data_IF_020330502885
#
_entry.id   IF_020330502885
#
_cell.length_a   1.000
_cell.length_b   1.000
_cell.length_c   1.000
_cell.angle_alpha   90.00
_cell.angle_beta   90.00
_cell.angle_gamma   90.00
#
_symmetry.space_group_name_H-M   'P 1'
#
loop_
_entity.id
_entity.type
_entity.pdbx_description
1 polymer ?
#
# COMPACT_ATOMS: atom_id res chain seq x y z
N UNK A 1 0.08 -40.57 26.41
CA UNK A 1 0.81 -39.65 26.65
C UNK A 1 0.61 -38.45 26.19
N UNK A 2 -0.18 -37.38 26.87
CA UNK A 2 -0.62 -36.16 26.71
C UNK A 2 1.03 -35.18 25.91
N UNK A 3 0.81 -34.68 24.94
CA UNK A 3 1.20 -33.64 24.56
C UNK A 3 0.92 -32.82 24.94
N UNK A 4 1.89 -31.74 25.86
CA UNK A 4 1.64 -30.47 26.24
C UNK A 4 1.47 -29.49 24.99
N UNK A 5 0.17 -29.16 25.17
CA UNK A 5 -0.64 -28.63 24.11
C UNK A 5 0.43 -27.05 23.99
N UNK A 6 1.05 -27.03 22.79
CA UNK A 6 1.81 -25.65 22.97
C UNK A 6 0.50 -24.56 22.54
N UNK A 7 0.96 -23.64 23.64
CA UNK A 7 -0.13 -23.05 23.56
C UNK A 7 -0.53 -22.46 22.15
N UNK A 8 -1.16 -22.23 20.74
CA UNK A 8 -1.41 -21.89 19.74
C UNK A 8 -1.68 -20.54 20.08
N UNK A 9 -0.62 -19.69 19.24
CA UNK A 9 -0.35 -18.64 19.41
C UNK A 9 -0.95 -17.75 18.10
N UNK A 10 -2.54 -17.78 18.14
CA UNK A 10 -2.61 -16.54 16.71
C UNK A 10 -3.03 -15.38 17.32
N UNK A 11 -2.52 -14.83 16.19
CA UNK A 11 -3.13 -13.47 16.34
C UNK A 11 -4.87 -12.98 16.12
N UNK A 12 -5.38 -12.59 16.53
CA UNK A 12 -6.79 -11.99 16.63
C UNK A 12 -7.75 -12.14 15.52
N UNK A 13 -8.16 -12.95 15.53
CA UNK A 13 -9.34 -13.43 13.61
C UNK A 13 -10.57 -12.71 13.29
N UNK A 14 -10.89 -11.79 12.74
CA UNK A 14 -11.94 -10.93 11.81
C UNK A 14 -12.52 -12.00 11.09
N UNK A 15 -13.52 -12.43 11.04
CA UNK A 15 -14.25 -13.54 10.74
C UNK A 15 -15.85 -12.66 10.15
N UNK A 16 -15.73 -12.80 8.48
CA UNK A 16 -17.04 -12.09 8.30
C UNK A 16 -17.78 -13.59 7.08
N UNK A 17 -19.21 -14.05 7.66
CA UNK A 17 -19.67 -14.67 6.46
C UNK A 17 -20.43 -14.18 5.80
N UNK A 18 -20.62 -14.27 4.82
CA UNK A 18 -21.19 -14.48 3.28
C UNK A 18 -22.22 -15.09 3.55
N UNK A 19 -23.77 -15.26 3.48
CA UNK A 19 -24.30 -15.92 3.14
C UNK A 19 -25.60 -15.40 2.07
N UNK A 20 -25.53 -16.81 1.38
CA UNK A 20 -26.63 -16.80 0.21
C UNK A 20 -27.76 -17.20 0.96
N UNK A 21 -29.02 -16.46 0.23
CA UNK A 21 -29.47 -16.07 1.15
C UNK A 21 -31.29 -16.06 0.33
N UNK A 22 -31.13 -17.31 -0.90
CA UNK A 22 -32.25 -17.50 -1.75
C UNK A 22 -32.47 -18.66 -1.00
N UNK A 23 -34.10 -19.17 -1.35
CA UNK A 23 -35.07 -19.81 -0.55
C UNK A 23 -34.23 -21.70 -0.65
N UNK A 24 -33.41 -21.55 -1.47
CA UNK A 24 -32.75 -22.98 -1.46
C UNK A 24 -31.92 -22.92 -0.06
N UNK A 25 -31.92 -22.09 0.80
CA UNK A 25 -30.48 -22.41 1.35
C UNK A 25 -31.36 -21.98 3.06
N UNK A 26 -32.51 -22.45 3.13
CA UNK A 26 -33.86 -22.24 4.18
C UNK A 26 -33.11 -23.76 5.45
N UNK A 27 -32.70 -24.68 5.17
CA UNK A 27 -31.89 -25.66 6.49
C UNK A 27 -30.52 -25.19 6.49
N UNK A 28 -29.95 -24.82 5.85
CA UNK A 28 -28.40 -24.20 5.84
C UNK A 28 -28.64 -23.30 7.09
N UNK A 29 -29.47 -22.42 6.62
CA UNK A 29 -29.85 -20.81 7.74
C UNK A 29 -30.33 -21.09 8.93
N UNK A 30 -31.01 -22.30 9.27
CA UNK A 30 -31.86 -22.76 10.23
C UNK A 30 -30.80 -23.74 10.97
N UNK A 31 -29.53 -24.32 10.42
CA UNK A 31 -28.62 -24.93 10.83
C UNK A 31 -27.25 -23.67 11.62
N UNK A 32 -27.40 -22.96 10.58
CA UNK A 32 -26.38 -22.21 10.70
C UNK A 32 -26.82 -20.72 12.16
N UNK A 33 -28.19 -20.64 12.15
CA UNK A 33 -28.16 -19.76 13.03
C UNK A 33 -28.45 -20.53 14.52
N UNK A 34 -28.59 -21.67 14.23
CA UNK A 34 -28.22 -22.64 15.56
C UNK A 34 -27.50 -22.63 16.10
N UNK A 35 -26.29 -22.51 15.25
CA UNK A 35 -25.15 -23.25 15.47
C UNK A 35 -24.13 -22.30 16.10
N UNK A 36 -24.11 -21.34 15.24
CA UNK A 36 -23.08 -19.71 15.50
C UNK A 36 -22.98 -19.06 16.22
N UNK A 37 -24.05 -19.09 17.25
CA UNK A 37 -23.72 -18.12 18.71
C UNK A 37 -22.62 -19.69 19.43
N UNK A 38 -22.94 -20.77 19.32
CA UNK A 38 -21.81 -21.59 20.14
C UNK A 38 -20.57 -21.59 19.50
N UNK A 39 -20.45 -21.52 18.13
CA UNK A 39 -19.23 -21.60 17.59
C UNK A 39 -18.39 -19.83 17.89
N UNK A 40 -18.97 -18.82 17.74
CA UNK A 40 -18.71 -17.28 18.48
C UNK A 40 -17.79 -17.82 20.01
N UNK A 41 -19.08 -18.51 20.74
CA UNK A 41 -18.60 -18.51 21.71
C UNK A 41 -17.51 -19.29 22.29
N UNK A 42 -17.09 -20.31 21.56
CA UNK A 42 -16.10 -21.68 21.58
C UNK A 42 -14.53 -20.82 21.00
N UNK A 43 -14.71 -19.94 19.90
CA UNK A 43 -13.62 -19.13 19.24
C UNK A 43 -13.07 -18.22 20.26
N UNK A 44 -14.27 -17.34 20.77
CA UNK A 44 -14.11 -16.37 22.01
C UNK A 44 -13.65 -16.88 23.28
N UNK A 45 -13.56 -17.74 23.53
CA UNK A 45 -13.12 -19.20 24.95
C UNK A 45 -11.62 -19.13 23.92
N UNK A 46 -11.74 -20.17 22.92
CA UNK A 46 -9.90 -20.03 22.76
C UNK A 46 -8.88 -18.33 22.49
N UNK A 47 -9.52 -17.50 22.57
CA UNK A 47 -9.07 -16.09 22.80
C UNK A 47 -9.02 -15.81 21.25
N UNK A 48 -9.14 -16.25 20.16
CA UNK A 48 -8.94 -16.67 19.15
C UNK A 48 -10.01 -15.32 18.18
N UNK A 49 -10.93 -15.05 18.38
CA UNK A 49 -11.72 -14.37 17.70
C UNK A 49 -12.05 -12.98 18.00
N UNK A 50 -11.64 -11.71 17.42
CA UNK A 50 -11.56 -10.11 17.70
C UNK A 50 -13.25 -9.57 16.76
N UNK A 51 -13.79 -10.01 16.00
CA UNK A 51 -14.91 -9.91 15.66
C UNK A 51 -15.41 -10.94 14.40
N UNK A 52 -17.06 -11.20 14.67
CA UNK A 52 -17.63 -11.59 13.53
C UNK A 52 -18.56 -10.97 13.51
N UNK A 53 -18.96 -11.44 12.27
CA UNK A 53 -20.25 -10.56 11.11
C UNK A 53 -20.76 -11.28 10.25
N UNK A 54 -21.88 -11.98 10.31
CA UNK A 54 -23.05 -12.09 9.52
C UNK A 54 -23.86 -11.87 8.76
N UNK A 55 -23.26 -11.48 7.35
CA UNK A 55 -23.88 -10.59 6.63
C UNK A 55 -25.03 -12.05 5.64
N UNK A 56 -26.06 -11.31 5.13
CA UNK A 56 -26.34 -11.46 3.90
C UNK A 56 -25.62 -11.08 2.81
N UNK A 57 -26.05 -11.70 1.33
CA UNK A 57 -25.39 -11.30 0.32
C UNK A 57 -25.98 -9.83 -0.26
N UNK A 58 -27.32 -9.82 -0.34
CA UNK A 58 -28.31 -8.64 -0.52
C UNK A 58 -29.63 -8.83 0.35
N UNK A 59 -30.44 -7.92 0.39
CA UNK A 59 -31.68 -7.68 1.41
C UNK A 59 -32.32 -9.10 1.45
N UNK A 60 -32.58 -9.62 2.65
CA UNK A 60 -33.57 -10.93 2.58
C UNK A 60 -34.78 -10.57 3.16
N UNK A 61 -35.63 -9.08 2.90
CA UNK A 61 -36.39 -8.99 3.68
C UNK A 61 -37.37 -9.73 5.16
N UNK A 62 -36.73 -10.52 5.90
CA UNK A 62 -36.47 -10.57 7.33
C UNK A 62 -37.23 -11.55 8.27
N UNK A 63 -37.58 -12.82 7.29
CA UNK A 63 -37.41 -14.05 8.06
C UNK A 63 -36.82 -15.17 8.50
N UNK A 64 -36.52 -15.54 7.34
CA UNK A 64 -35.27 -17.11 7.28
C UNK A 64 -34.33 -17.06 7.90
N UNK A 65 -33.38 -15.90 7.89
CA UNK A 65 -32.20 -16.03 8.62
C UNK A 65 -31.95 -14.66 10.02
N UNK A 66 -32.60 -15.31 10.86
CA UNK A 66 -32.85 -14.54 12.23
C UNK A 66 -31.80 -13.76 12.53
N UNK A 67 -30.52 -14.73 12.68
CA UNK A 67 -29.26 -14.43 12.93
C UNK A 67 -28.22 -13.21 12.10
N UNK A 68 -28.54 -13.01 10.86
CA UNK A 68 -27.57 -12.16 9.79
C UNK A 68 -27.97 -11.10 11.04
N UNK A 69 -26.86 -10.05 11.05
CA UNK A 69 -27.20 -8.81 11.36
C UNK A 69 -26.98 -7.97 10.43
N UNK A 70 -26.80 -7.47 9.16
CA UNK A 70 -26.87 -6.96 8.16
C UNK A 70 -26.64 -7.42 6.90
N UNK A 71 -26.67 -6.45 5.01
CA UNK A 71 -26.71 -7.25 4.58
C UNK A 71 -25.33 -6.49 3.88
N UNK A 72 -24.43 -6.97 2.91
CA UNK A 72 -22.96 -6.52 1.92
C UNK A 72 -23.72 -5.76 1.79
N UNK A 73 -24.69 -5.07 0.71
CA UNK A 73 -24.95 -4.71 -0.12
C UNK A 73 -25.29 -3.31 0.81
N UNK A 74 -26.19 -3.29 2.06
CA UNK A 74 -25.97 -1.79 2.93
C UNK A 74 -25.20 -1.48 3.54
N UNK A 75 -24.38 -2.61 4.28
CA UNK A 75 -22.93 -2.32 5.11
C UNK A 75 -21.48 -1.72 4.18
N UNK A 76 -21.66 -2.15 2.81
CA UNK A 76 -20.55 -1.94 2.60
C UNK A 76 -20.06 -1.50 0.93
N UNK A 77 -21.94 -1.10 0.23
CA UNK A 77 -22.12 -0.55 -0.96
C UNK A 77 -22.27 -1.46 -1.79
N UNK A 78 -22.98 -1.40 -2.79
CA UNK A 78 -23.50 -2.38 -3.96
C UNK A 78 -22.51 -2.77 -5.56
N UNK A 79 -21.53 -1.87 -5.26
CA UNK A 79 -20.62 -1.39 -6.50
C UNK A 79 -19.32 -2.82 -6.23
N UNK A 80 -18.71 -3.23 -7.16
CA UNK A 80 -18.44 -4.22 -7.31
C UNK A 80 -16.44 -3.73 -7.96
N UNK A 81 -16.31 -4.20 -6.63
CA UNK A 81 -14.31 -3.57 -6.92
C UNK A 81 -13.53 -4.52 -7.88
N UNK A 82 -12.98 -4.10 -8.75
CA UNK A 82 -11.83 -4.68 -10.10
C UNK A 82 -12.77 -5.08 -10.83
N UNK A 83 -12.47 -6.02 -11.78
CA UNK A 83 -13.09 -6.35 -12.97
C UNK A 83 -13.90 -7.46 -12.87
N UNK A 84 -15.19 -7.36 -12.54
CA UNK A 84 -15.78 -8.88 -12.67
C UNK A 84 -16.01 -9.81 -14.03
N UNK A 85 -15.41 -9.19 -15.00
CA UNK A 85 -15.59 -9.83 -16.16
C UNK A 85 -17.42 -9.74 -17.08
N UNK A 86 -17.28 -10.83 -17.14
CA UNK A 86 -18.69 -10.98 -17.37
C UNK A 86 -20.01 -11.48 -16.61
N UNK A 87 -20.02 -11.23 -15.29
CA UNK A 87 -20.56 -11.57 -14.38
C UNK A 87 -21.24 -10.01 -14.08
N UNK A 88 -20.76 -9.12 -13.90
CA UNK A 88 -20.92 -7.40 -13.98
C UNK A 88 -20.28 -6.68 -12.80
N UNK A 89 -20.66 -5.71 -12.58
CA UNK A 89 -20.22 -4.69 -11.87
C UNK A 89 -21.01 -4.23 -10.45
N UNK A 90 -22.29 -4.78 -9.90
CA UNK A 90 -23.25 -4.23 -9.18
C UNK A 90 -23.43 -5.49 -8.53
N UNK A 91 -23.58 -5.66 -7.12
CA UNK A 91 -24.15 -7.00 -6.32
C UNK A 91 -25.69 -6.44 -6.08
N UNK A 92 -26.24 -7.42 -7.28
CA UNK A 92 -27.81 -7.12 -6.89
C UNK A 92 -28.70 -8.43 -6.99
N UNK A 93 -27.70 -9.52 -6.79
CA UNK A 93 -28.39 -11.22 -6.55
C UNK A 93 -28.31 -11.59 -5.23
N UNK A 94 -29.28 -11.78 -4.41
CA UNK A 94 -28.83 -12.73 -3.28
C UNK A 94 -27.74 -14.19 -3.00
N UNK A 95 -27.73 -14.55 -4.44
CA UNK A 95 -26.70 -15.31 -4.50
C UNK A 95 -25.47 -15.24 -5.29
N UNK A 96 -25.13 -14.01 -5.30
CA UNK A 96 -23.89 -13.70 -6.00
C UNK A 96 -22.84 -13.40 -5.40
N UNK A 97 -21.97 -14.53 -4.83
CA UNK A 97 -20.87 -14.48 -3.33
C UNK A 97 -19.79 -14.02 -4.06
N UNK A 98 -19.25 -14.64 -5.27
CA UNK A 98 -17.93 -13.95 -5.96
C UNK A 98 -17.97 -12.12 -5.67
N UNK A 99 -19.39 -11.75 -6.28
CA UNK A 99 -18.93 -10.28 -6.07
C UNK A 99 -18.84 -9.94 -4.57
N UNK A 100 -20.13 -10.57 -3.30
CA UNK A 100 -20.21 -10.37 -1.66
C UNK A 100 -18.63 -10.31 -1.41
N UNK A 101 -18.15 -11.48 -1.94
CA UNK A 101 -16.37 -11.32 -1.51
C UNK A 101 -15.78 -10.67 -1.87
N UNK A 102 -15.64 -9.68 -3.21
CA UNK A 102 -15.04 -9.07 -3.80
C UNK A 102 -14.84 -7.20 -3.33
N UNK A 103 -16.39 -7.29 -2.43
CA UNK A 103 -17.07 -6.20 -1.86
C UNK A 103 -16.22 -6.33 -0.53
N UNK A 104 -16.24 -7.69 0.29
CA UNK A 104 -16.23 -7.58 1.77
C UNK A 104 -14.61 -7.32 1.87
N UNK A 105 -13.53 -8.22 0.72
CA UNK A 105 -12.01 -8.68 0.98
C UNK A 105 -11.87 -6.67 0.98
N UNK A 106 -12.44 -5.88 0.07
CA UNK A 106 -11.66 -4.70 -0.70
C UNK A 106 -11.84 -3.52 0.47
N UNK A 107 -13.74 -3.66 1.21
CA UNK A 107 -14.01 -2.45 1.98
C UNK A 107 -14.14 -3.22 3.38
N UNK A 108 -14.30 -4.43 3.51
CA UNK A 108 -14.49 -4.29 5.34
C UNK A 108 -13.38 -3.71 6.25
N UNK A 109 -13.98 -3.08 7.32
CA UNK A 109 -13.11 -2.46 8.18
C UNK A 109 -12.05 -3.31 8.71
N UNK A 110 -11.66 -3.99 8.66
CA UNK A 110 -10.57 -5.36 9.31
C UNK A 110 -9.45 -4.81 10.48
N UNK A 111 -9.26 -5.32 11.44
CA UNK A 111 -8.56 -4.74 12.50
C UNK A 111 -6.89 -4.84 11.77
N UNK A 112 -6.29 -4.27 12.46
CA UNK A 112 -5.28 -4.28 12.05
C UNK A 112 -4.48 -5.56 12.61
N UNK A 113 -3.44 -6.06 12.28
CA UNK A 113 -2.70 -7.08 12.00
C UNK A 113 -4.06 -8.64 12.75
N UNK A 114 -5.07 -8.55 12.27
CA UNK A 114 -5.77 -9.70 12.73
C UNK A 114 -5.81 -10.61 10.78
N UNK A 115 -6.33 -11.61 11.19
CA UNK A 115 -6.42 -12.86 10.10
C UNK A 115 -7.69 -12.55 9.80
N UNK A 116 -7.53 -12.37 8.55
CA UNK A 116 -8.65 -12.04 7.83
C UNK A 116 -9.51 -13.61 6.92
N UNK A 117 -10.33 -13.63 7.51
CA UNK A 117 -11.44 -14.76 6.62
C UNK A 117 -12.39 -13.93 6.25
N UNK A 118 -12.76 -14.79 5.40
CA UNK A 118 -14.30 -14.62 4.37
C UNK A 118 -15.01 -16.21 4.30
N UNK A 119 -16.05 -16.34 4.81
CA UNK A 119 -16.64 -17.71 4.54
C UNK A 119 -18.06 -17.61 4.32
N UNK A 120 -17.70 -17.41 2.62
CA UNK A 120 -18.68 -17.25 1.86
C UNK A 120 -19.83 -19.13 2.18
N UNK A 121 -20.85 -18.75 2.33
CA UNK A 121 -21.98 -19.88 2.13
C UNK A 121 -23.11 -19.81 1.15
N UNK A 122 -23.11 -21.22 0.18
CA UNK A 122 -23.79 -21.01 -0.94
C UNK A 122 -23.87 -22.20 -1.71
N UNK A 123 -25.15 -22.65 -1.95
CA UNK A 123 -25.35 -23.99 -2.91
C UNK A 123 -25.18 -24.09 -4.45
N UNK A 124 -25.06 -22.54 -5.15
CA UNK A 124 -25.45 -21.87 -6.11
C UNK A 124 -24.26 -21.45 -6.88
N UNK A 125 -24.20 -20.82 -7.97
CA UNK A 125 -23.27 -20.30 -8.80
C UNK A 125 -22.38 -19.25 -7.92
N UNK A 126 -21.46 -18.70 -8.31
CA UNK A 126 -20.95 -17.79 -7.64
C UNK A 126 -21.15 -16.18 -8.68
N UNK A 127 -22.04 -16.04 -9.38
CA UNK A 127 -22.84 -15.29 -9.93
C UNK A 127 -23.94 -15.34 -10.14
N UNK A 128 -25.24 -14.62 -9.55
CA UNK A 128 -26.39 -14.26 -10.13
C UNK A 128 -27.31 -15.61 -9.70
N UNK A 129 -26.45 -16.97 -8.89
CA UNK A 129 -26.84 -18.30 -8.49
C UNK A 129 -27.37 -19.45 -9.50
N UNK A 130 -27.76 -18.61 -10.98
CA UNK A 130 -28.37 -19.50 -11.55
C UNK A 130 -27.89 -20.33 -12.79
N UNK A 131 -27.70 -21.66 -12.46
CA UNK A 131 -26.19 -22.84 -13.01
C UNK A 131 -25.09 -22.10 -13.31
N UNK A 132 -23.97 -22.70 -12.94
CA UNK A 132 -22.55 -22.65 -12.45
C UNK A 132 -22.00 -22.78 -13.94
N UNK A 133 -21.85 -21.76 -14.36
CA UNK A 133 -20.49 -21.50 -15.91
C UNK A 133 -19.43 -21.35 -15.42
N UNK A 134 -18.38 -22.14 -15.79
CA UNK A 134 -16.61 -22.35 -15.67
C UNK A 134 -16.55 -23.02 -16.55
N UNK A 135 -15.65 -22.81 -17.94
CA UNK A 135 -15.32 -21.28 -17.86
C UNK A 135 -16.41 -20.13 -17.90
N UNK A 136 -16.80 -18.84 -17.70
CA UNK A 136 -17.80 -18.10 -17.88
C UNK A 136 -18.18 -17.30 -16.62
N UNK A 137 -19.14 -16.52 -16.45
CA UNK A 137 -19.99 -15.61 -15.32
C UNK A 137 -19.13 -15.85 -14.08
N UNK A 138 -19.41 -16.81 -13.80
CA UNK A 138 -18.72 -17.76 -12.10
C UNK A 138 -17.79 -17.46 -12.17
N UNK A 139 -16.61 -18.00 -13.16
CA UNK A 139 -15.34 -18.10 -13.21
C UNK A 139 -14.22 -16.81 -13.14
N UNK A 140 -15.19 -16.03 -13.76
CA UNK A 140 -14.86 -14.58 -13.95
C UNK A 140 -15.16 -13.87 -12.25
N UNK A 141 -15.99 -14.03 -11.84
CA UNK A 141 -16.49 -13.35 -10.36
C UNK A 141 -15.32 -14.27 -9.05
N UNK A 142 -14.92 -15.01 -9.37
CA UNK A 142 -14.51 -15.80 -9.00
C UNK A 142 -12.79 -15.33 -8.91
N UNK A 143 -12.20 -15.27 -9.80
CA UNK A 143 -11.22 -14.57 -10.57
C UNK A 143 -10.68 -13.22 -9.84
N UNK A 144 -12.11 -12.51 -9.98
CA UNK A 144 -11.94 -11.01 -9.25
C UNK A 144 -11.87 -10.92 -8.15
N UNK A 145 -12.73 -12.13 -7.31
CA UNK A 145 -12.24 -12.41 -5.62
C UNK A 145 -10.86 -12.92 -5.71
N UNK A 146 -10.68 -13.73 -6.16
CA UNK A 146 -9.71 -14.23 -5.37
C UNK A 146 -8.09 -12.83 -5.70
N UNK A 147 -8.06 -12.22 -6.96
CA UNK A 147 -7.60 -10.90 -7.00
C UNK A 147 -7.69 -9.64 -5.67
N UNK A 148 -8.84 -9.77 -5.23
CA UNK A 148 -8.83 -9.02 -4.20
C UNK A 148 -8.60 -9.42 -2.88
N UNK A 149 -8.99 -10.87 -2.83
CA UNK A 149 -8.63 -11.06 -1.41
C UNK A 149 -7.22 -11.00 -1.15
N UNK A 150 -6.18 -11.85 -2.33
CA UNK A 150 -5.15 -11.70 -2.01
C UNK A 150 -4.71 -10.20 -2.02
N UNK A 151 -5.02 -9.50 -2.49
CA UNK A 151 -4.67 -7.98 -2.40
C UNK A 151 -4.93 -7.26 -0.94
N UNK A 152 -5.74 -7.95 -0.42
CA UNK A 152 -5.52 -7.37 0.66
C UNK A 152 -5.48 -8.47 2.17
N UNK A 153 -4.43 -9.26 1.82
CA UNK A 153 -4.06 -10.74 3.01
C UNK A 153 -5.75 -11.05 3.53
N UNK A 154 -6.12 -11.82 2.40
CA UNK A 154 -7.83 -12.44 2.87
C UNK A 154 -7.62 -13.45 2.69
N UNK A 155 -8.30 -14.32 3.95
CA UNK A 155 -8.45 -16.06 3.70
C UNK A 155 -9.68 -16.56 2.96
N UNK A 156 -10.04 -16.95 2.26
CA UNK A 156 -11.32 -16.95 1.57
C UNK A 156 -11.56 -18.58 1.84
N UNK A 157 -12.79 -19.13 2.62
CA UNK A 157 -12.86 -20.53 3.24
C UNK A 157 -14.45 -20.91 2.69
N UNK A 158 -14.81 -21.22 1.74
CA UNK A 158 -16.23 -21.32 1.04
C UNK A 158 -16.73 -22.57 1.71
N UNK A 159 -18.06 -22.74 2.15
CA UNK A 159 -19.10 -23.34 2.69
C UNK A 159 -19.89 -23.88 1.04
N UNK A 160 -19.43 -24.78 0.64
CA UNK A 160 -21.14 -24.99 -0.21
C UNK A 160 -21.73 -26.21 0.50
N UNK A 161 -23.11 -25.31 0.19
CA UNK A 161 -24.61 -26.37 0.65
C UNK A 161 -24.82 -27.43 0.11
N UNK A 162 -26.14 -28.18 0.55
CA UNK A 162 -26.10 -29.33 0.29
C UNK A 162 -26.68 -29.07 -0.92
N UNK A 163 -26.76 -30.21 -1.69
CA UNK A 163 -27.26 -30.18 -3.19
C UNK A 163 -26.60 -29.39 -4.22
N UNK A 164 -25.03 -28.71 -3.91
CA UNK A 164 -24.51 -28.17 -4.82
C UNK A 164 -23.59 -28.67 -5.87
N UNK A 165 -23.79 -28.02 -7.18
CA UNK A 165 -23.11 -28.73 -8.41
C UNK A 165 -21.55 -29.30 -8.21
N UNK A 166 -21.30 -29.71 -9.18
CA UNK A 166 -19.72 -30.21 -8.82
C UNK A 166 -18.56 -29.03 -9.13
N UNK A 167 -19.75 -28.10 -10.43
CA UNK A 167 -19.04 -26.74 -10.92
C UNK A 167 -18.98 -25.92 -9.73
N UNK A 168 -19.68 -25.36 -8.68
CA UNK A 168 -20.08 -24.71 -7.63
C UNK A 168 -18.47 -25.10 -6.67
N UNK A 169 -18.49 -26.71 -6.08
CA UNK A 169 -17.26 -27.10 -5.26
C UNK A 169 -16.24 -26.82 -5.81
N UNK A 170 -16.49 -26.83 -7.36
CA UNK A 170 -14.83 -26.61 -7.70
C UNK A 170 -14.39 -25.01 -7.70
N UNK A 171 -15.49 -24.35 -7.76
CA UNK A 171 -14.83 -22.80 -7.80
C UNK A 171 -14.74 -22.45 -6.13
N UNK A 172 -15.59 -23.18 -5.37
CA UNK A 172 -15.47 -22.79 -3.87
C UNK A 172 -13.83 -23.55 -3.67
N UNK A 173 -13.35 -24.48 -4.15
CA UNK A 173 -11.89 -24.96 -3.88
C UNK A 173 -11.02 -24.31 -4.70
N UNK A 174 -11.05 -23.43 -5.35
CA UNK A 174 -10.03 -22.67 -6.54
C UNK A 174 -9.47 -21.55 -5.50
N UNK A 175 -10.61 -21.11 -4.87
CA UNK A 175 -10.81 -19.84 -4.70
C UNK A 175 -9.78 -19.84 -3.13
N UNK A 176 -10.06 -20.86 -2.57
CA UNK A 176 -9.67 -21.46 -1.11
C UNK A 176 -8.62 -21.92 -1.35
N UNK A 177 -7.90 -22.46 -2.45
CA UNK A 177 -6.68 -22.91 -2.63
C UNK A 177 -5.59 -21.85 -3.07
N UNK A 178 -6.45 -20.37 -3.52
CA UNK A 178 -5.36 -19.62 -4.24
C UNK A 178 -5.23 -18.73 -3.12
N UNK A 179 -6.15 -18.65 -2.24
CA UNK A 179 -5.93 -17.60 -1.08
C UNK A 179 -5.80 -17.99 0.33
N UNK A 180 -5.08 -19.80 0.17
CA UNK A 180 -4.95 -20.31 1.41
C UNK A 180 -5.36 -20.62 2.48
N UNK A 181 -7.41 -20.43 1.91
CA UNK A 181 -8.13 -20.77 2.92
C UNK A 181 -8.66 -22.47 2.66
N UNK A 182 -9.62 -22.83 3.70
CA UNK A 182 -9.83 -24.42 3.20
C UNK A 182 -11.59 -24.43 2.23
N UNK A 183 -11.54 -24.62 1.59
CA UNK A 183 -13.01 -25.15 1.46
C UNK A 183 -13.85 -26.26 2.17
N UNK A 184 -15.03 -26.30 2.65
CA UNK A 184 -16.26 -27.36 2.92
C UNK A 184 -17.44 -27.78 2.02
N UNK A 185 -17.59 -28.68 2.45
CA UNK A 185 -18.99 -29.14 1.10
C UNK A 185 -20.03 -29.78 2.33
N UNK A 186 -21.13 -29.16 2.79
CA UNK A 186 -22.16 -29.67 3.40
C UNK A 186 -22.72 -30.66 3.13
N UNK A 187 -23.04 -31.73 3.85
CA UNK A 187 -23.55 -32.58 3.76
C UNK A 187 -25.41 -33.40 4.58
N UNK A 188 -25.46 -32.95 6.09
CA UNK A 188 -25.68 -32.62 6.64
C UNK A 188 -25.73 -31.30 7.88
N UNK A 189 -25.87 -29.68 7.35
CA UNK A 189 -26.13 -28.49 8.20
C UNK A 189 -26.34 -28.59 9.72
N UNK A 190 -27.11 -29.50 9.70
CA UNK A 190 -27.40 -29.44 11.37
C UNK A 190 -26.19 -30.45 12.14
N UNK A 191 -25.27 -31.51 11.16
CA UNK A 191 -24.13 -32.00 12.01
C UNK A 191 -23.16 -31.65 12.15
N UNK A 192 -22.49 -31.02 10.66
CA UNK A 192 -21.41 -30.84 10.49
C UNK A 192 -20.90 -29.62 10.01
N UNK A 193 -21.96 -28.28 10.08
CA UNK A 193 -21.71 -26.86 9.68
C UNK A 193 -20.99 -26.17 10.96
N UNK A 194 -21.41 -26.43 12.25
CA UNK A 194 -20.65 -25.95 13.61
C UNK A 194 -19.18 -26.49 13.49
N UNK A 195 -18.99 -27.68 13.31
CA UNK A 195 -17.59 -28.52 12.64
C UNK A 195 -16.60 -27.71 12.21
N UNK A 196 -17.09 -27.26 10.83
CA UNK A 196 -16.71 -26.95 9.81
C UNK A 196 -16.54 -25.66 10.56
N UNK A 197 -17.49 -24.72 10.33
CA UNK A 197 -16.78 -22.83 10.58
C UNK A 197 -15.83 -23.19 11.48
N UNK A 198 -15.44 -23.75 12.94
CA UNK A 198 -14.28 -23.69 14.00
C UNK A 198 -13.19 -23.88 13.24
N UNK A 199 -13.43 -25.29 11.90
CA UNK A 199 -12.12 -26.10 11.41
C UNK A 199 -11.60 -25.12 10.61
N UNK A 200 -12.00 -24.37 9.82
CA UNK A 200 -11.99 -23.55 9.01
C UNK A 200 -11.01 -22.45 9.48
N UNK A 201 -11.84 -21.88 10.40
CA UNK A 201 -11.22 -20.50 11.49
C UNK A 201 -9.63 -20.65 12.09
N UNK A 202 -9.64 -22.17 12.22
CA UNK A 202 -8.98 -22.28 13.39
C UNK A 202 -7.20 -23.15 11.97
N UNK A 203 -7.44 -23.02 11.05
CA UNK A 203 -7.26 -23.55 10.12
C UNK A 203 -6.58 -22.27 9.36
N UNK A 204 -7.32 -21.42 9.18
CA UNK A 204 -6.91 -20.02 8.86
C UNK A 204 -5.85 -19.20 9.58
N UNK A 205 -5.87 -19.66 10.95
CA UNK A 205 -5.27 -18.76 12.12
C UNK A 205 -3.71 -19.48 11.82
N UNK A 206 -3.18 -20.99 11.75
CA UNK A 206 -2.35 -21.86 11.60
C UNK A 206 -1.49 -21.54 10.42
N UNK A 207 -2.39 -21.30 9.16
CA UNK A 207 -1.80 -20.91 7.81
C UNK A 207 -1.00 -19.44 7.81
N UNK A 208 -1.90 -18.83 9.09
CA UNK A 208 -1.48 -17.17 8.98
C UNK A 208 -0.04 -16.80 9.48
N UNK A 209 0.30 -17.82 10.21
CA UNK A 209 1.70 -17.98 11.15
C UNK A 209 2.75 -17.61 10.06
N UNK A 210 2.31 -17.03 8.71
CA UNK A 210 3.77 -16.50 7.95
C UNK A 210 4.74 -15.66 8.92
N UNK A 211 5.97 -16.43 9.08
CA UNK A 211 6.77 -15.90 10.10
C UNK A 211 6.89 -14.08 9.72
N UNK A 212 6.88 -13.41 10.68
CA UNK A 212 6.73 -12.12 10.39
C UNK A 212 7.90 -11.83 9.29
N UNK A 213 7.84 -11.43 8.04
CA UNK A 213 8.45 -11.55 6.90
C UNK A 213 9.39 -10.30 7.09
N UNK A 214 10.56 -10.93 7.65
CA UNK A 214 11.68 -10.03 7.77
C UNK A 214 12.50 -9.20 6.82
N UNK A 215 11.24 -7.54 7.23
CA UNK A 215 11.45 -6.76 5.97
C UNK A 215 13.04 -6.36 5.84
N UNK A 216 13.66 -7.06 4.85
CA UNK A 216 15.38 -6.54 4.50
C UNK A 216 14.99 -5.11 4.35
N UNK A 217 15.12 -4.02 5.38
CA UNK A 217 16.05 -3.04 5.14
C UNK A 217 17.35 -2.58 5.25
N UNK A 218 17.43 -1.83 4.04
CA UNK A 218 18.90 -1.51 3.60
C UNK A 218 19.03 0.75 4.82
N UNK A 219 19.62 0.19 5.16
CA UNK A 219 19.86 2.01 6.45
C UNK A 219 21.20 2.74 5.31
N UNK A 220 21.00 3.46 4.29
CA UNK A 220 22.26 4.52 4.09
C UNK A 220 22.16 5.74 4.50
N UNK A 221 23.51 5.82 5.61
CA UNK A 221 23.74 7.22 5.58
C UNK A 221 23.85 7.98 4.53
N UNK A 222 23.51 9.22 4.29
CA UNK A 222 23.93 10.66 3.44
C UNK A 222 24.91 11.56 3.70
N UNK A 223 24.75 11.52 4.71
CA UNK A 223 25.38 12.86 5.43
C UNK A 223 26.53 13.42 4.51
N UNK A 224 27.44 12.50 4.35
CA UNK A 224 28.98 13.16 3.62
C UNK A 224 28.37 13.67 1.99
N UNK A 225 27.64 13.37 1.55
CA UNK A 225 26.80 13.72 0.50
C UNK A 225 26.45 15.48 0.31
N UNK A 226 25.32 15.40 1.87
CA UNK A 226 25.00 16.25 1.57
C UNK A 226 25.87 17.54 2.93
N UNK A 227 26.80 17.50 3.07
CA UNK A 227 28.01 18.06 3.32
C UNK A 227 28.45 18.58 1.84
N UNK A 228 28.65 17.63 0.71
CA UNK A 228 29.58 18.06 -0.02
C UNK A 228 28.61 19.21 -1.02
N UNK A 229 27.12 18.81 -1.13
CA UNK A 229 26.23 20.13 -1.66
C UNK A 229 26.07 20.77 -0.94
N UNK A 230 26.09 21.37 0.07
CA UNK A 230 26.22 22.63 1.07
C UNK A 230 27.65 23.13 0.18
N UNK A 231 28.35 22.46 0.55
CA UNK A 231 30.06 23.36 0.03
C UNK A 231 29.88 23.60 -0.85
N UNK A 232 29.23 22.72 -2.48
CA UNK A 232 29.27 23.12 -3.41
C UNK A 232 28.60 24.62 -3.69
N UNK A 233 27.59 24.96 -2.87
CA UNK A 233 27.05 26.06 -2.98
C UNK A 233 27.59 27.18 -2.10
N UNK A 234 27.92 26.95 -1.41
CA UNK A 234 28.65 28.03 -0.78
C UNK A 234 29.81 28.81 -1.47
N UNK A 235 30.67 27.43 -2.16
CA UNK A 235 31.90 27.68 -3.32
C UNK A 235 31.13 28.45 -4.78
N UNK A 236 30.12 28.21 -4.68
CA UNK A 236 29.39 28.78 -5.93
C UNK A 236 29.06 30.22 -5.24
N UNK A 237 28.72 30.73 -4.44
CA UNK A 237 28.59 31.86 -3.43
C UNK A 237 29.62 33.02 -3.48
N UNK A 238 30.50 32.24 -3.04
CA UNK A 238 31.94 32.78 -3.21
C UNK A 238 32.04 33.43 -4.32
N UNK A 239 32.29 32.45 -5.71
CA UNK A 239 32.53 32.89 -6.84
C UNK A 239 31.55 33.91 -7.64
N UNK A 240 30.18 33.41 -7.17
CA UNK A 240 29.44 35.22 -7.66
C UNK A 240 30.13 36.26 -7.05
N UNK A 241 30.28 36.40 -6.06
CA UNK A 241 30.73 37.74 -4.95
C UNK A 241 31.99 38.14 -5.29
N UNK A 242 32.72 37.30 -5.65
CA UNK A 242 34.37 37.48 -6.48
C UNK A 242 34.16 37.88 -7.91
N UNK A 243 33.01 37.82 -8.80
CA UNK A 243 32.98 38.45 -9.82
C UNK A 243 32.07 39.50 -9.47
N UNK A 244 30.93 39.99 -8.41
CA UNK A 244 30.64 41.40 -8.29
C UNK A 244 31.72 42.20 -7.61
N UNK A 245 32.73 41.79 -7.12
CA UNK A 245 34.13 42.65 -6.43
C UNK A 245 35.00 42.96 -8.03
N UNK A 246 34.94 42.22 -9.10
CA UNK A 246 35.39 42.35 -10.09
C UNK A 246 34.80 43.60 -11.36
N UNK A 247 33.50 43.59 -10.91
CA UNK A 247 32.85 44.35 -11.89
C UNK A 247 32.32 45.61 -10.74
N UNK A 248 32.53 46.20 -9.81
CA UNK A 248 32.61 46.97 -8.70
C UNK A 248 34.27 47.69 -9.27
N UNK A 249 35.61 47.17 -9.27
CA UNK A 249 36.52 47.36 -9.90
C UNK A 249 36.71 47.96 -11.14
N UNK A 250 35.95 47.59 -11.83
CA UNK A 250 35.77 47.82 -13.07
C UNK A 250 34.62 48.93 -13.75
N UNK A 251 34.47 49.69 -12.63
CA UNK A 251 33.65 50.73 -12.42
C UNK A 251 32.10 50.45 -13.39
N UNK A 252 32.03 49.43 -13.04
CA UNK A 252 30.33 48.91 -12.74
C UNK A 252 29.54 49.24 -11.74
N UNK A 253 28.02 49.49 -11.93
CA UNK A 253 27.44 50.30 -11.54
C UNK A 253 26.85 49.89 -9.97
N UNK A 254 27.13 50.59 -8.99
CA UNK A 254 27.21 50.14 -7.41
C UNK A 254 25.50 48.88 -7.59
N UNK A 255 24.59 49.31 -8.38
CA UNK A 255 22.97 48.88 -8.45
C UNK A 255 23.24 47.60 -8.52
N UNK A 256 24.20 47.15 -9.53
CA UNK A 256 24.43 45.51 -10.23
C UNK A 256 25.16 44.87 -9.20
N UNK A 257 26.02 45.51 -8.71
CA UNK A 257 26.99 44.97 -7.20
C UNK A 257 26.14 44.38 -6.57
N UNK A 258 25.41 45.47 -5.97
CA UNK A 258 24.72 44.75 -4.61
C UNK A 258 23.06 44.31 -4.94
N UNK A 259 22.92 43.65 -6.30
CA UNK A 259 22.13 42.87 -6.71
C UNK A 259 22.66 41.67 -6.75
N UNK A 260 23.64 41.50 -7.41
CA UNK A 260 24.04 40.35 -7.44
C UNK A 260 24.73 39.54 -6.21
N UNK A 261 25.20 40.90 -5.40
CA UNK A 261 25.55 40.04 -4.01
C UNK A 261 24.17 39.60 -2.84
N UNK A 262 22.89 40.36 -3.27
CA UNK A 262 21.77 39.66 -2.48
C UNK A 262 21.59 38.57 -3.23
N UNK A 263 21.08 38.26 -4.60
CA UNK A 263 20.90 37.07 -5.02
C UNK A 263 21.84 35.97 -4.82
N UNK A 264 22.86 36.34 -4.83
CA UNK A 264 23.54 35.04 -4.52
C UNK A 264 23.66 34.23 -2.64
N UNK A 265 23.50 35.58 -2.20
CA UNK A 265 22.90 35.35 -0.87
C UNK A 265 21.75 34.64 -0.31
N UNK A 266 20.23 34.87 -1.08
CA UNK A 266 19.13 34.14 -1.70
C UNK A 266 19.43 33.06 -2.12
N UNK A 267 19.98 32.88 -2.85
CA UNK A 267 19.87 31.07 -3.88
C UNK A 267 20.86 30.55 -2.64
N UNK A 268 21.63 30.69 -1.78
CA UNK A 268 22.57 29.95 -0.92
C UNK A 268 21.65 29.89 0.31
N UNK A 269 21.08 30.58 0.90
CA UNK A 269 20.12 30.23 1.79
C UNK A 269 18.92 29.23 1.32
N UNK A 270 18.46 29.21 0.40
CA UNK A 270 17.41 28.29 -0.21
C UNK A 270 18.35 26.94 -0.68
N UNK A 271 19.26 27.19 -1.50
CA UNK A 271 20.04 25.82 -1.50
C UNK A 271 20.62 25.09 -0.13
N UNK A 272 20.89 25.94 0.66
CA UNK A 272 21.34 25.19 2.13
C UNK A 272 19.78 24.58 2.93
N UNK A 273 19.01 25.66 2.59
CA UNK A 273 17.71 24.84 3.24
C UNK A 273 17.25 23.64 2.66
N UNK A 274 16.79 23.67 1.31
CA UNK A 274 16.42 22.40 0.34
C UNK A 274 17.59 21.25 0.96
N UNK A 275 18.94 21.52 0.72
CA UNK A 275 19.94 20.24 1.42
C UNK A 275 19.82 19.55 2.29
N UNK A 276 19.01 20.32 3.69
CA UNK A 276 19.11 19.83 5.16
C UNK A 276 17.37 19.67 5.45
N UNK A 277 17.13 19.69 4.21
CA UNK A 277 15.56 19.30 3.78
C UNK A 277 15.71 17.60 4.23
N UNK A 278 16.73 17.11 3.24
CA UNK A 278 16.85 16.13 2.97
C UNK A 278 16.90 15.40 3.88
N UNK A 279 16.39 13.94 4.47
CA UNK A 279 17.40 13.76 5.50
C UNK A 279 18.78 12.64 5.64
N UNK A 280 19.18 12.76 6.42
CA UNK A 280 20.37 12.31 6.56
C UNK A 280 20.96 10.71 6.73
N UNK A 281 19.56 9.68 7.13
CA UNK A 281 19.48 8.51 7.00
C UNK A 281 18.54 8.34 6.18
N UNK A 282 18.84 7.60 5.13
CA UNK A 282 17.24 6.81 4.18
C UNK A 282 17.12 5.49 4.66
N UNK A 283 16.36 4.97 4.69
CA UNK A 283 15.92 3.68 4.43
C UNK A 283 15.21 2.83 3.18
N UNK A 284 15.56 2.33 2.64
CA UNK A 284 15.56 1.39 1.60
C UNK A 284 14.53 -0.02 2.18
N UNK A 285 13.30 -0.69 1.90
CA UNK A 285 12.92 -1.70 2.25
C UNK A 285 12.46 -2.16 1.00
N UNK A 286 12.64 -3.76 0.98
CA UNK A 286 11.62 -4.41 -0.77
C UNK A 286 10.34 -4.11 -0.15
N UNK A 287 9.85 -4.25 -1.33
CA UNK A 287 8.30 -3.76 -1.66
C UNK A 287 7.42 -5.08 -0.68
N UNK A 288 6.95 -4.40 0.75
CA UNK A 288 5.91 -4.86 1.40
C UNK A 288 4.87 -4.14 1.56
N UNK A 289 3.63 -4.77 1.75
CA UNK A 289 2.48 -4.03 1.98
C UNK A 289 2.53 -3.54 2.96
N UNK A 290 3.41 -3.79 3.75
CA UNK A 290 3.78 -2.84 5.14
C UNK A 290 4.67 -1.27 5.29
N UNK A 291 4.86 -1.74 4.00
CA UNK A 291 5.50 -0.41 3.37
C UNK A 291 5.46 0.61 2.55
N UNK A 292 5.64 1.96 3.02
CA UNK A 292 5.21 3.10 1.79
C UNK A 292 6.23 3.73 1.30
N UNK A 293 6.51 4.33 0.35
CA UNK A 293 7.42 5.02 -0.29
C UNK A 293 6.99 6.44 -0.61
N UNK A 294 8.05 6.87 -0.04
CA UNK A 294 7.45 8.94 0.13
C UNK A 294 8.72 9.18 -0.91
N UNK A 295 8.42 9.75 -2.14
CA UNK A 295 9.55 10.70 -2.84
C UNK A 295 10.23 11.94 -2.33
N UNK A 296 11.29 11.55 -2.31
CA UNK A 296 12.44 12.61 -1.82
C UNK A 296 13.12 13.64 -2.60
N UNK A 297 12.31 13.23 -4.03
CA UNK A 297 13.21 13.69 -5.50
C UNK A 297 13.03 14.95 -5.29
N UNK A 298 11.79 16.00 -4.83
CA UNK A 298 11.69 17.06 -5.26
C UNK A 298 12.83 17.95 -4.37
N UNK A 299 14.07 17.67 -3.06
CA UNK A 299 14.31 18.30 -2.45
C UNK A 299 15.46 18.39 -3.27
N UNK A 300 16.13 16.96 -4.18
CA UNK A 300 16.96 16.99 -4.70
C UNK A 300 16.74 18.36 -6.22
N UNK A 301 16.10 17.97 -6.43
CA UNK A 301 15.29 18.57 -7.78
C UNK A 301 15.93 20.26 -7.67
N UNK A 302 15.25 20.79 -6.25
CA UNK A 302 15.45 21.88 -5.36
C UNK A 302 17.14 22.63 -5.50
N UNK A 303 18.05 21.72 -4.63
CA UNK A 303 18.92 22.16 -4.87
C UNK A 303 20.18 22.59 -6.39
N UNK A 304 19.69 21.70 -7.28
CA UNK A 304 20.01 21.79 -8.63
C UNK A 304 19.90 23.17 -9.62
N UNK A 305 18.04 23.39 -9.05
CA UNK A 305 17.35 24.59 -9.53
C UNK A 305 18.67 25.80 -8.77
N UNK A 306 18.46 25.58 -7.69
CA UNK A 306 19.47 26.94 -7.16
C UNK A 306 20.69 27.17 -7.63
N UNK A 307 21.49 25.59 -7.68
CA UNK A 307 23.15 25.68 -8.22
C UNK A 307 22.96 26.46 -9.82
N UNK A 308 21.96 25.85 -10.73
CA UNK A 308 21.50 26.57 -11.91
C UNK A 308 21.57 28.31 -11.41
N UNK A 309 21.08 28.82 -10.70
CA UNK A 309 20.53 29.70 -10.59
C UNK A 309 22.03 30.56 -10.26
N UNK A 310 23.18 29.93 -9.73
CA UNK A 310 24.35 30.68 -9.72
C UNK A 310 24.89 30.62 -10.60
N UNK A 311 25.19 29.41 -11.70
CA UNK A 311 25.71 29.59 -12.58
C UNK A 311 25.27 31.03 -14.01
N UNK A 312 23.35 31.32 -13.84
CA UNK A 312 23.02 32.33 -14.81
C UNK A 312 23.21 33.60 -14.07
N UNK A 313 23.75 33.55 -12.35
CA UNK A 313 24.49 34.90 -11.59
C UNK A 313 25.73 35.66 -11.98
N UNK A 314 26.39 34.46 -12.70
CA UNK A 314 27.95 34.46 -12.81
C UNK A 314 28.03 34.82 -14.35
N UNK A 315 27.19 33.83 -14.98
CA UNK A 315 26.96 34.64 -16.25
C UNK A 315 26.63 36.38 -16.87
N UNK A 316 25.43 36.19 -15.96
CA UNK A 316 24.70 38.03 -15.57
C UNK A 316 26.01 38.94 -15.70
N UNK A 317 26.46 38.50 -14.72
CA UNK A 317 27.88 39.37 -14.01
C UNK A 317 29.52 39.30 -15.45
N UNK A 318 29.43 38.34 -15.87
CA UNK A 318 30.46 38.35 -16.95
C UNK A 318 29.55 39.27 -18.13
N UNK A 319 28.82 39.25 -18.28
CA UNK A 319 28.08 39.96 -19.34
C UNK A 319 28.06 41.81 -19.07
N UNK A 320 28.16 42.06 -17.80
CA UNK A 320 27.93 43.34 -16.77
C UNK A 320 29.50 43.90 -16.99
N UNK A 321 30.51 42.87 -16.90
CA UNK A 321 31.83 42.90 -17.01
C UNK A 321 32.65 43.55 -18.04
N UNK A 322 31.73 42.53 -19.24
CA UNK A 322 32.57 42.99 -20.60
C UNK A 322 32.54 44.10 -21.16
N UNK A 323 30.73 44.49 -20.62
CA UNK A 323 30.64 45.92 -21.07
C UNK A 323 31.74 47.08 -20.45
N UNK A 324 32.43 46.44 -19.32
CA UNK A 324 32.81 47.89 -18.80
C UNK A 324 34.45 47.64 -18.34
N UNK A 325 34.92 46.66 -19.36
CA UNK A 325 36.68 46.15 -18.71
C UNK A 325 37.13 45.82 -20.06
N UNK A 326 38.60 46.07 -19.69
CA UNK A 326 39.67 45.85 -20.90
C UNK A 326 40.09 44.31 -20.59
N UNK A 327 40.45 44.19 -21.80
CA UNK A 327 40.41 42.56 -22.66
C UNK A 327 41.07 41.53 -21.26
N UNK A 328 42.00 42.13 -20.34
CA UNK A 328 43.24 40.90 -19.89
C UNK A 328 42.07 40.45 -18.62
N UNK A 329 40.93 41.23 -17.90
CA UNK A 329 40.00 40.79 -17.06
C UNK A 329 38.86 40.17 -17.43
N UNK A 330 38.65 40.01 -18.73
CA UNK A 330 37.58 39.13 -19.68
C UNK A 330 37.94 37.94 -19.11
N UNK A 331 39.60 37.51 -19.68
CA UNK A 331 40.47 35.99 -19.30
C UNK A 331 39.76 35.53 -17.66
N UNK A 332 39.91 36.46 -17.19
CA UNK A 332 39.88 35.95 -15.60
C UNK A 332 38.50 35.88 -15.21
N UNK A 333 37.35 36.38 -15.23
CA UNK A 333 36.17 36.23 -15.67
C UNK A 333 35.28 35.01 -16.15
N UNK A 334 35.71 34.32 -17.32
CA UNK A 334 35.93 33.31 -18.21
C UNK A 334 36.19 31.93 -17.60
N UNK A 335 37.20 32.61 -16.38
CA UNK A 335 37.93 30.92 -15.61
C UNK A 335 36.92 30.84 -14.24
N UNK A 336 36.76 32.11 -14.02
CA UNK A 336 35.31 31.86 -12.58
C UNK A 336 33.64 31.52 -13.14
N UNK A 337 33.59 31.88 -14.24
CA UNK A 337 31.79 31.10 -15.06
C UNK A 337 32.31 29.56 -15.00
N UNK A 338 33.05 29.43 -15.72
CA UNK A 338 33.93 27.53 -15.85
C UNK A 338 33.56 27.14 -14.72
N UNK A 339 34.30 27.39 -13.94
CA UNK A 339 34.23 27.35 -11.83
C UNK A 339 33.11 26.87 -11.52
N UNK A 340 32.08 28.22 -11.48
CA UNK A 340 30.70 28.40 -11.61
C UNK A 340 30.38 26.87 -11.93
N UNK A 341 30.32 27.32 -13.56
CA UNK A 341 29.61 25.53 -13.85
C UNK A 341 30.09 23.93 -13.81
N UNK A 342 31.20 24.21 -13.34
CA UNK A 342 31.88 23.05 -12.64
C UNK A 342 31.64 22.52 -11.40
N UNK A 343 31.16 23.50 -10.55
CA UNK A 343 30.67 23.24 -9.00
C UNK A 343 29.08 23.07 -9.21
N UNK A 344 28.90 22.95 -10.42
CA UNK A 344 26.95 22.96 -10.34
C UNK A 344 27.11 21.62 -10.90
N UNK A 345 28.36 20.95 -11.90
CA UNK A 345 28.40 19.65 -12.44
C UNK A 345 28.85 18.26 -11.29
N UNK A 346 29.90 18.88 -10.15
CA UNK A 346 30.14 18.30 -9.26
C UNK A 346 28.93 18.26 -8.31
N UNK A 347 27.68 18.98 -7.63
CA UNK A 347 26.49 18.85 -7.26
C UNK A 347 25.69 18.15 -8.24
N UNK A 348 25.83 18.07 -9.31
CA UNK A 348 24.70 16.94 -9.77
C UNK A 348 24.94 15.54 -9.85
N UNK A 349 26.64 15.36 -10.03
CA UNK A 349 27.03 14.23 -9.44
C UNK A 349 26.84 13.39 -7.93
N UNK A 350 27.37 14.78 -7.03
CA UNK A 350 26.81 14.09 -5.80
C UNK A 350 24.91 14.06 -5.27
N UNK A 351 24.69 14.84 -6.03
CA UNK A 351 22.90 14.98 -6.08
C UNK A 351 22.50 13.58 -6.60
N UNK A 352 23.22 13.04 -7.91
CA UNK A 352 22.55 11.45 -8.13
C UNK A 352 23.23 10.37 -7.20
N UNK A 353 23.59 10.25 -6.50
CA UNK A 353 23.98 9.40 -5.44
C UNK A 353 22.98 9.69 -4.51
N UNK A 354 22.13 10.18 -4.07
CA UNK A 354 20.69 10.26 -2.97
C UNK A 354 19.51 9.62 -3.95
N UNK A 355 19.27 8.61 -3.19
CA UNK A 355 18.19 8.19 -3.60
C UNK A 355 17.09 8.85 -3.52
N UNK A 356 16.03 8.44 -4.32
CA UNK A 356 14.79 9.43 -5.32
C UNK A 356 13.46 9.03 -4.36
N UNK A 357 13.58 7.98 -3.18
CA UNK A 357 12.40 8.13 -2.44
C UNK A 357 13.25 7.45 -0.96
N UNK A 358 12.23 7.40 -0.17
CA UNK A 358 12.53 6.29 1.10
C UNK A 358 11.63 5.70 1.42
N UNK A 359 12.12 4.73 2.29
CA UNK A 359 10.56 4.08 2.37
C UNK A 359 10.15 3.78 4.53
N UNK A 360 8.78 4.20 4.35
CA UNK A 360 8.46 4.05 5.80
C UNK A 360 7.62 2.73 6.56
N UNK A 361 7.42 2.32 7.05
CA UNK A 361 7.03 1.00 7.76
C UNK A 361 6.21 1.24 9.09
N UNK A 362 5.47 -0.16 9.12
CA UNK A 362 4.07 0.65 9.74
C UNK A 362 4.26 0.12 11.24
N UNK A 363 5.36 -1.10 10.72
CA UNK A 363 5.80 -2.02 12.32
C UNK A 363 7.19 -1.94 12.64
N UNK A 364 6.81 -2.00 13.82
CA UNK A 364 8.68 -1.94 14.68
C UNK A 364 9.51 -3.30 13.65
N UNK A 365 10.32 -2.23 12.24
CA UNK A 365 11.48 -3.11 11.54
C UNK A 365 12.55 -3.27 12.67
N UNK A 366 12.69 -4.70 12.79
CA UNK A 366 14.45 -5.27 13.48
C UNK A 366 15.05 -4.37 12.68
N UNK A 367 15.71 -3.77 12.96
CA UNK A 367 17.43 -3.43 12.16
C UNK A 367 18.19 -4.34 12.26
N UNK A 368 18.72 -4.94 11.22
CA UNK A 368 19.68 -5.27 11.05
C UNK A 368 20.91 -4.92 11.21
N UNK A 369 21.87 -4.56 12.00
CA UNK A 369 22.82 -3.71 12.52
C UNK A 369 24.00 -5.11 12.06
#
# INVERSE_FOLDING_TARGET
MAQSSGDLVCPPVDVVFTVDTSGSMDDEAQALCNSISSVQSELLGLGLVSKTFLLGITNTGGSDFPCLTDDVENMLGDSVPGNGGACGTILDDSESWGEAISIVASRFPWTPDAVRVIVPISDEGACDGDSCDDPGEDRDAINNAITLALANNVFVSPISGTGSSQCVITLGQDIATATGGTAFVSTDPSLDLAGAVRDLIIDACVKSEVPPTKVNCEEKDVTDVLLSLDGNALKQKRTVRRLARILNKAGGKKRDVRSLRKEADALYLSAWTSTWSYPSKTISCEESLECTSIDISSSVNEVLTEGSGFVALAKKAQKLINKTSAKGIKRRVRKLVKKAEKLLQDAQTDANTLPASQTTCSTKVEMVF
#
